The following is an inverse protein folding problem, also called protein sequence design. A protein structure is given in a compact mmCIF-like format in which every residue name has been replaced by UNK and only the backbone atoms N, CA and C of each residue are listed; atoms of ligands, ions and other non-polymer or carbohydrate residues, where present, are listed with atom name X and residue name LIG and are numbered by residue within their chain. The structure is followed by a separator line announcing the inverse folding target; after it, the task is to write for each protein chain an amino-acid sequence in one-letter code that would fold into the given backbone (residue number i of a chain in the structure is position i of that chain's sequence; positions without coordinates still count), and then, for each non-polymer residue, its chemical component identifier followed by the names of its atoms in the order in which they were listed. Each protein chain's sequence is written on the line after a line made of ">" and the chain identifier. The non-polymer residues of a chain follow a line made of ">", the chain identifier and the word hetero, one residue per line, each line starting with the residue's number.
data_IF_152448199170
#
_entry.id   IF_152448199170
#
_cell.length_a   1.000
_cell.length_b   1.000
_cell.length_c   1.000
_cell.angle_alpha   90.00
_cell.angle_beta   90.00
_cell.angle_gamma   90.00
#
_symmetry.space_group_name_H-M   'P 1'
#
loop_
_entity.id
_entity.type
_entity.pdbx_description
1 polymer ?
#
# COMPACT_ATOMS: atom_id res chain seq x y z
N UNK A 1 -6.81 2.37 -16.57
CA UNK A 1 -5.77 3.24 -17.17
C UNK A 1 -5.15 3.35 -15.95
N UNK A 2 -4.26 3.53 -15.45
CA UNK A 2 -2.95 3.31 -14.72
C UNK A 2 -1.97 3.65 -14.89
N UNK A 3 -0.57 4.18 -14.30
CA UNK A 3 0.82 3.83 -15.02
C UNK A 3 0.92 3.11 -15.90
N UNK A 4 1.88 3.06 -17.34
CA UNK A 4 2.02 2.13 -18.06
C UNK A 4 3.29 1.06 -17.34
N UNK A 5 2.86 0.12 -18.10
CA UNK A 5 4.02 -1.35 -17.76
C UNK A 5 4.71 -1.21 -19.32
N UNK A 6 5.04 -0.32 -20.19
CA UNK A 6 5.33 -0.09 -20.73
C UNK A 6 5.39 -0.77 -22.12
N UNK A 7 3.86 -1.69 -21.89
CA UNK A 7 3.44 -2.68 -22.85
C UNK A 7 2.33 -3.62 -21.86
N UNK A 8 2.25 -4.68 -22.50
CA UNK A 8 2.12 -6.03 -22.22
C UNK A 8 2.85 -7.14 -22.38
N UNK A 9 3.79 -7.88 -22.05
CA UNK A 9 5.03 -8.36 -22.27
C UNK A 9 4.53 -9.75 -23.09
N UNK A 10 5.32 -9.56 -24.13
CA UNK A 10 4.99 -10.98 -25.33
C UNK A 10 6.35 -11.94 -24.84
N UNK A 11 7.64 -11.26 -24.04
CA UNK A 11 8.70 -12.27 -23.51
C UNK A 11 8.81 -12.25 -22.01
N UNK A 12 7.96 -13.07 -21.17
CA UNK A 12 8.26 -12.91 -19.57
C UNK A 12 9.82 -12.94 -18.88
N UNK A 13 10.68 -12.96 -19.95
CA UNK A 13 12.02 -13.03 -19.19
C UNK A 13 12.74 -11.52 -19.51
N UNK A 14 12.02 -11.19 -20.24
CA UNK A 14 12.33 -9.03 -20.42
C UNK A 14 11.03 -8.34 -20.42
N UNK A 15 10.51 -8.46 -19.80
CA UNK A 15 9.14 -7.65 -19.13
C UNK A 15 9.27 -6.53 -19.91
N UNK A 16 8.28 -5.73 -20.74
CA UNK A 16 8.48 -4.27 -21.28
C UNK A 16 8.74 -3.66 -20.34
N UNK A 17 9.35 -2.02 -20.18
CA UNK A 17 9.68 -1.65 -19.10
C UNK A 17 8.81 0.34 -19.28
N UNK A 18 7.83 0.13 -18.56
CA UNK A 18 7.43 1.14 -18.13
C UNK A 18 7.27 2.23 -16.70
N UNK A 19 6.59 3.03 -16.62
CA UNK A 19 6.20 3.96 -15.18
C UNK A 19 6.58 3.05 -14.27
N UNK A 20 5.28 1.97 -13.73
CA UNK A 20 5.46 0.98 -12.66
C UNK A 20 7.09 0.39 -12.32
N UNK A 21 7.06 -0.54 -13.69
CA UNK A 21 8.59 -0.82 -12.94
C UNK A 21 9.78 -0.12 -12.46
N UNK A 22 9.52 1.30 -13.31
CA UNK A 22 10.55 2.48 -13.07
C UNK A 22 10.60 2.36 -11.18
N UNK A 23 9.09 3.06 -10.94
CA UNK A 23 8.50 3.25 -9.44
C UNK A 23 9.26 1.82 -8.50
N UNK A 24 9.13 0.59 -9.30
CA UNK A 24 9.51 -0.35 -8.53
C UNK A 24 11.26 -1.03 -8.14
N UNK A 25 11.84 -0.65 -9.32
CA UNK A 25 12.90 -1.17 -9.60
C UNK A 25 13.80 0.44 -8.50
N UNK A 26 13.67 1.48 -8.62
CA UNK A 26 14.05 2.95 -7.36
C UNK A 26 13.74 2.80 -6.58
N UNK A 27 12.59 1.95 -5.84
CA UNK A 27 12.25 2.18 -4.42
C UNK A 27 13.42 0.91 -3.92
N UNK A 28 13.78 0.00 -4.82
CA UNK A 28 15.40 -1.01 -4.34
C UNK A 28 16.06 -0.27 -3.93
N UNK A 29 16.15 1.14 -4.79
CA UNK A 29 17.92 2.09 -4.23
C UNK A 29 17.91 2.46 -2.78
N UNK A 30 16.64 2.41 -2.44
CA UNK A 30 16.89 3.31 -0.52
C UNK A 30 16.68 1.71 0.30
N UNK A 31 16.82 0.38 -0.16
CA UNK A 31 16.54 -0.72 0.65
C UNK A 31 18.35 -0.82 0.64
N UNK A 32 18.49 -1.42 2.15
CA UNK A 32 19.59 -1.85 2.63
C UNK A 32 20.04 -3.66 1.66
N UNK A 33 20.74 -3.96 1.53
CA UNK A 33 21.13 -4.80 0.13
C UNK A 33 20.52 -6.36 0.89
N UNK A 34 20.36 -6.54 2.03
CA UNK A 34 19.77 -7.82 2.71
C UNK A 34 18.05 -7.81 2.62
N UNK A 35 17.63 -7.00 2.35
CA UNK A 35 16.18 -6.34 2.25
C UNK A 35 15.55 -7.04 0.90
N UNK A 36 16.66 -6.25 0.06
CA UNK A 36 16.08 -6.56 -1.38
C UNK A 36 17.06 -7.73 -2.17
N UNK A 37 17.67 -8.43 -1.68
CA UNK A 37 18.55 -9.48 -2.24
C UNK A 37 17.31 -10.46 -2.93
N UNK A 38 16.25 -11.19 -2.11
CA UNK A 38 15.63 -11.94 -2.80
C UNK A 38 14.81 -11.12 -3.85
N UNK A 39 14.51 -10.19 -4.22
CA UNK A 39 14.03 -9.48 -5.33
C UNK A 39 15.05 -9.25 -6.56
N UNK A 40 16.57 -8.77 -6.41
CA UNK A 40 17.49 -8.65 -6.98
C UNK A 40 17.32 -9.77 -7.83
N UNK A 41 17.94 -10.82 -7.28
CA UNK A 41 18.04 -12.03 -7.52
C UNK A 41 16.85 -12.60 -8.65
N UNK A 42 15.72 -12.45 -8.15
CA UNK A 42 14.28 -12.30 -9.25
C UNK A 42 13.97 -11.28 -10.01
N UNK A 43 14.45 -10.20 -10.37
CA UNK A 43 14.28 -9.02 -10.56
C UNK A 43 13.52 -9.05 -11.75
N UNK A 44 13.56 -9.33 -13.14
CA UNK A 44 12.71 -9.79 -13.85
C UNK A 44 11.52 -10.28 -13.64
N UNK A 45 11.03 -10.91 -12.15
CA UNK A 45 9.72 -11.57 -11.94
C UNK A 45 9.25 -10.59 -11.51
N UNK A 46 9.87 -9.53 -10.16
CA UNK A 46 9.16 -8.59 -9.74
C UNK A 46 8.71 -7.34 -10.52
N UNK A 47 9.36 -7.28 -11.82
CA UNK A 47 8.89 -6.25 -12.98
C UNK A 47 7.65 -7.20 -13.71
N UNK A 48 7.61 -8.29 -14.15
CA UNK A 48 6.23 -8.49 -14.71
C UNK A 48 5.55 -8.76 -13.56
N UNK A 49 5.60 -8.84 -12.42
CA UNK A 49 4.54 -8.59 -11.26
C UNK A 49 3.84 -7.42 -11.35
N UNK A 50 4.39 -6.72 -11.53
CA UNK A 50 3.65 -5.12 -11.60
C UNK A 50 2.56 -5.08 -13.30
N UNK A 51 2.97 -5.67 -14.27
CA UNK A 51 2.35 -6.04 -15.33
C UNK A 51 0.47 -6.59 -14.84
N UNK A 52 0.43 -7.28 -13.77
CA UNK A 52 -0.25 -8.23 -14.20
C UNK A 52 -1.88 -7.92 -13.55
N UNK A 53 -1.97 -6.60 -12.81
CA UNK A 53 -3.22 -5.98 -11.94
C UNK A 53 -3.91 -5.45 -13.27
N UNK A 54 -3.34 -5.04 -14.56
CA UNK A 54 -3.68 -4.51 -15.64
C UNK A 54 -3.76 -5.47 -17.11
N UNK A 55 -3.15 -6.58 -16.84
CA UNK A 55 -3.28 -7.50 -17.52
C UNK A 55 -4.02 -8.57 -17.17
N UNK A 56 -5.20 -8.59 -18.23
CA UNK A 56 -6.21 -10.29 -17.99
C UNK A 56 -5.70 -11.37 -18.46
N UNK A 57 -4.50 -11.27 -19.59
CA UNK A 57 -4.22 -12.21 -20.25
C UNK A 57 -4.05 -13.88 -19.03
N UNK A 58 -4.60 -14.80 -19.14
CA UNK A 58 -4.27 -15.95 -18.61
C UNK A 58 -2.74 -16.57 -18.90
N UNK A 59 -2.06 -16.39 -20.14
CA UNK A 59 -0.95 -16.82 -20.48
C UNK A 59 0.28 -16.27 -19.28
N UNK A 60 0.11 -15.21 -18.26
CA UNK A 60 0.95 -15.03 -17.21
C UNK A 60 0.61 -15.12 -16.40
N UNK A 61 -0.84 -15.77 -16.01
CA UNK A 61 -1.71 -15.66 -15.22
C UNK A 61 -2.50 -14.18 -14.89
N UNK A 62 -2.46 -13.58 -15.21
CA UNK A 62 -3.14 -12.01 -15.30
C UNK A 62 -4.33 -11.78 -14.80
N UNK A 63 -4.29 -10.79 -13.82
CA UNK A 63 -5.02 -10.67 -12.73
C UNK A 63 -6.60 -9.58 -13.57
N UNK A 64 -6.06 -8.88 -14.19
CA UNK A 64 -6.77 -7.49 -14.93
C UNK A 64 -8.21 -7.34 -14.27
N UNK A 65 -7.86 -6.38 -12.85
CA UNK A 65 -8.57 -6.04 -12.33
C UNK A 65 -8.90 -4.57 -12.05
N UNK A 66 -8.87 -4.24 -13.27
CA UNK A 66 -8.46 -2.58 -13.84
C UNK A 66 -9.45 -1.64 -13.15
N UNK A 67 -10.58 -2.22 -12.34
CA UNK A 67 -11.29 -1.23 -11.54
C UNK A 67 -11.17 -1.16 -9.97
N UNK A 68 -9.81 -1.82 -9.89
CA UNK A 68 -9.53 -1.84 -8.83
C UNK A 68 -8.58 -0.87 -7.85
N UNK A 69 -7.85 -0.30 -9.13
CA UNK A 69 -6.68 0.64 -8.90
C UNK A 69 -6.93 2.35 -7.94
N UNK A 70 -8.21 2.15 -7.97
CA UNK A 70 -8.83 3.77 -7.56
C UNK A 70 -9.15 3.90 -5.72
N UNK A 71 -8.05 4.94 -5.01
CA UNK A 71 -8.84 5.56 -3.37
C UNK A 71 -9.47 6.65 -3.94
N UNK A 72 -11.00 6.72 -2.99
CA UNK A 72 -11.44 8.06 -3.24
C UNK A 72 -11.94 8.25 -2.12
N UNK A 73 -11.33 9.75 -1.67
CA UNK A 73 -11.92 10.44 -0.60
C UNK A 73 -13.12 11.69 -1.05
N UNK A 74 -13.81 11.67 0.12
CA UNK A 74 -14.57 13.08 0.20
C UNK A 74 -14.42 14.26 0.13
N UNK A 75 -14.98 15.29 0.22
CA UNK A 75 -14.38 16.78 0.08
C UNK A 75 -14.09 17.16 2.02
N UNK A 76 -14.65 15.89 2.98
CA UNK A 76 -14.38 16.50 4.15
C UNK A 76 -12.61 15.91 4.68
N UNK A 77 -12.69 14.74 3.63
CA UNK A 77 -11.31 13.84 3.80
C UNK A 77 -11.77 12.72 4.21
N UNK A 78 -12.83 12.07 3.93
CA UNK A 78 -13.42 10.95 4.89
C UNK A 78 -13.06 9.64 3.99
N UNK A 79 -12.73 8.86 3.96
CA UNK A 79 -12.30 7.27 3.00
C UNK A 79 -13.50 7.06 2.39
N UNK A 80 -13.71 7.04 1.28
CA UNK A 80 -14.94 6.46 0.38
C UNK A 80 -14.92 5.27 0.24
N UNK A 81 -14.00 5.13 -0.87
CA UNK A 81 -13.78 3.73 -2.00
C UNK A 81 -11.83 3.99 -1.46
N UNK A 82 -11.57 2.44 -1.08
CA UNK A 82 -10.39 1.78 -0.89
C UNK A 82 -9.60 0.60 -1.26
N UNK A 83 -10.50 0.68 -2.88
CA UNK A 83 -10.22 -0.77 -3.47
C UNK A 83 -8.35 -0.95 -3.67
N UNK A 84 -7.86 -0.13 -3.94
CA UNK A 84 -6.56 -0.51 -3.98
C UNK A 84 -5.66 -0.72 -2.63
N UNK A 85 -5.79 0.03 -1.61
CA UNK A 85 -5.61 -0.55 -0.27
C UNK A 85 -5.82 -1.57 0.27
N UNK A 86 -6.85 -2.23 0.14
CA UNK A 86 -7.21 -3.52 -0.09
C UNK A 86 -6.15 -4.23 -1.01
N UNK A 87 -6.21 -4.19 -1.83
CA UNK A 87 -5.65 -5.11 -2.83
C UNK A 87 -4.39 -5.10 -2.12
N UNK A 88 -3.49 -3.82 -2.33
CA UNK A 88 -1.91 -3.67 -1.88
C UNK A 88 -2.01 -4.67 -0.84
N UNK A 89 -2.99 -4.10 0.49
CA UNK A 89 -2.87 -5.15 1.78
C UNK A 89 -3.03 -7.06 1.71
N UNK A 90 -3.98 -7.24 1.03
CA UNK A 90 -3.98 -8.69 0.13
C UNK A 90 -3.34 -9.61 -0.64
N UNK A 91 -1.83 -8.69 -1.42
CA UNK A 91 -0.70 -8.93 -2.13
C UNK A 91 -0.15 -9.16 -1.44
N UNK A 92 0.19 -8.36 -0.50
CA UNK A 92 1.34 -7.85 0.75
C UNK A 92 1.54 -8.97 1.71
N UNK A 93 0.31 -9.57 2.16
CA UNK A 93 0.11 -10.71 3.05
C UNK A 93 0.30 -11.88 2.21
N UNK A 94 0.26 -12.36 0.96
CA UNK A 94 0.37 -12.93 0.53
C UNK A 94 2.08 -13.36 0.30
N UNK A 95 2.93 -12.12 -0.36
CA UNK A 95 4.16 -11.52 -0.32
C UNK A 95 4.76 -12.08 0.75
N UNK A 96 4.39 -11.50 2.04
CA UNK A 96 5.00 -12.30 3.37
C UNK A 96 5.03 -13.45 3.62
N UNK A 97 3.81 -14.06 3.32
CA UNK A 97 4.13 -15.82 3.49
C UNK A 97 4.80 -16.29 2.67
N UNK A 98 4.91 -16.11 1.20
CA UNK A 98 5.76 -16.32 0.18
C UNK A 98 7.33 -16.43 0.90
N UNK A 99 7.47 -15.07 1.50
CA UNK A 99 9.06 -15.12 1.88
C UNK A 99 9.43 -15.56 3.16
N UNK A 100 8.08 -15.77 3.76
CA UNK A 100 8.47 -16.96 5.53
C UNK A 100 8.53 -17.78 4.93
N UNK A 101 7.87 -18.32 4.02
CA UNK A 101 8.04 -19.79 3.57
C UNK A 101 9.74 -20.08 2.41
N UNK A 102 10.19 -18.76 2.26
CA UNK A 102 11.17 -18.91 1.41
C UNK A 102 11.08 -19.26 -0.01
N UNK A 103 9.99 -18.77 -0.37
CA UNK A 103 9.81 -18.97 -1.87
C UNK A 103 9.75 -17.48 -2.38
N UNK A 104 11.54 -17.19 -2.88
CA UNK A 104 11.42 -16.21 -3.12
C UNK A 104 10.63 -15.24 -4.71
N UNK A 105 11.06 -16.58 -5.37
CA UNK A 105 10.57 -16.18 -6.64
C UNK A 105 8.75 -15.93 -6.73
N UNK A 106 7.72 -16.37 -5.74
CA UNK A 106 6.44 -15.97 -5.90
C UNK A 106 6.45 -14.56 -4.87
N UNK A 107 7.43 -14.62 -3.96
CA UNK A 107 7.79 -13.11 -3.37
C UNK A 107 7.69 -12.12 -4.09
N UNK A 108 8.97 -12.04 -4.64
CA UNK A 108 9.44 -11.08 -5.36
C UNK A 108 7.77 -10.61 -6.45
N UNK A 109 7.83 -11.94 -7.24
CA UNK A 109 6.41 -11.49 -8.28
C UNK A 109 5.01 -10.94 -7.55
N UNK A 110 4.56 -10.75 -5.95
CA UNK A 110 3.77 -10.81 -5.84
C UNK A 110 4.08 -9.25 -4.93
N UNK A 111 5.47 -9.22 -4.60
CA UNK A 111 5.63 -7.66 -3.99
C UNK A 111 5.18 -6.95 -5.27
N UNK A 112 6.17 -7.21 -6.40
CA UNK A 112 5.50 -6.64 -7.72
C UNK A 112 3.77 -6.21 -8.33
N UNK A 113 3.31 -6.94 -8.07
CA UNK A 113 2.00 -6.81 -7.98
C UNK A 113 1.24 -5.64 -6.42
N UNK A 114 2.02 -5.57 -5.27
CA UNK A 114 1.85 -5.14 -4.86
C UNK A 114 1.84 -3.40 -5.01
N UNK A 115 3.64 -3.23 -6.00
CA UNK A 115 3.76 -2.18 -5.73
C UNK A 115 2.61 -1.67 -6.92
N UNK A 116 2.31 -1.80 -7.89
CA UNK A 116 1.76 -1.41 -8.60
C UNK A 116 0.11 -1.25 -8.43
N UNK A 117 -0.59 -1.52 -7.00
CA UNK A 117 -1.22 -0.58 -6.79
C UNK A 117 -1.12 0.02 -6.11
N UNK A 118 -0.34 0.38 -5.37
CA UNK A 118 0.62 1.42 -4.26
C UNK A 118 1.09 2.29 -5.42
N UNK A 119 1.18 2.20 -6.42
CA UNK A 119 2.19 3.23 -7.62
C UNK A 119 1.12 3.88 -7.89
N UNK A 120 -0.16 3.31 -8.10
CA UNK A 120 -1.42 3.97 -9.31
C UNK A 120 -2.19 5.04 -8.41
N UNK A 121 -2.41 4.97 -7.07
CA UNK A 121 -2.94 6.08 -6.69
C UNK A 121 -2.17 7.20 -6.24
N UNK A 122 -0.88 7.48 -6.73
CA UNK A 122 0.16 8.63 -7.04
C UNK A 122 -0.83 9.18 -8.39
N UNK A 123 -1.23 8.31 -9.09
CA UNK A 123 -1.85 9.24 -10.67
C UNK A 123 -3.17 9.75 -10.05
N UNK A 124 -3.29 11.33 -10.17
CA UNK A 124 -4.27 12.11 -10.08
C UNK A 124 -5.66 12.06 -10.72
N UNK A 125 -5.66 10.90 -11.45
CA UNK A 125 -6.83 10.71 -12.31
C UNK A 125 -7.02 9.48 -11.32
N UNK A 126 -6.46 8.38 -11.11
CA UNK A 126 -6.81 7.27 -9.90
C UNK A 126 -7.61 7.82 -8.38
N UNK A 127 -7.53 9.05 -8.44
CA UNK A 127 -8.42 9.58 -7.21
C UNK A 127 -9.52 10.20 -7.52
N UNK A 128 -9.94 10.43 -8.64
CA UNK A 128 -11.21 11.12 -9.65
C UNK A 128 -12.29 10.17 -10.17
N UNK A 129 -13.38 10.78 -10.48
CA UNK A 129 -14.04 9.68 -11.14
C UNK A 129 -15.63 10.53 -11.07
N UNK A 130 -16.76 10.14 -12.21
CA UNK A 130 -17.66 10.63 -12.36
C UNK A 130 -18.90 10.77 -11.19
N UNK A 131 -18.78 10.02 -10.47
CA UNK A 131 -19.36 9.73 -9.02
C UNK A 131 -18.48 10.24 -8.04
N UNK A 132 -17.69 10.95 -8.24
CA UNK A 132 -16.75 11.31 -6.74
C UNK A 132 -17.18 12.91 -6.94
N UNK A 133 -16.94 13.54 -5.75
CA UNK A 133 -16.69 15.16 -5.21
C UNK A 133 -15.69 15.92 -6.40
N UNK A 134 -15.31 14.92 -6.59
CA UNK A 134 -13.75 15.98 -7.65
C UNK A 134 -14.34 16.17 -8.80
N UNK A 135 -15.10 15.00 -9.53
CA UNK A 135 -15.79 14.80 -10.78
C UNK A 135 -15.05 14.14 -11.94
N UNK A 136 -15.10 13.67 -13.20
CA UNK A 136 -15.01 12.83 -14.14
C UNK A 136 -13.26 13.83 -14.38
N UNK A 137 -11.88 12.51 -14.51
CA UNK A 137 -10.75 13.23 -15.17
C UNK A 137 -11.27 13.76 -16.51
N UNK A 138 -10.43 14.61 -17.20
CA UNK A 138 -10.21 14.84 -18.27
C UNK A 138 -8.96 14.39 -19.26
N UNK A 139 -7.52 13.93 -18.17
CA UNK A 139 -5.97 13.84 -18.63
C UNK A 139 -5.85 12.60 -18.22
N UNK A 140 -6.39 11.31 -18.30
CA UNK A 140 -6.14 10.23 -17.94
C UNK A 140 -4.95 9.42 -18.72
N UNK A 141 -5.11 9.44 -19.88
CA UNK A 141 -4.41 8.57 -20.97
C UNK A 141 -2.82 9.52 -21.47
N UNK A 142 -3.29 10.53 -21.25
CA UNK A 142 -2.42 11.35 -22.50
C UNK A 142 -1.45 11.59 -21.58
N UNK A 143 -1.75 11.91 -19.76
CA UNK A 143 -0.35 12.13 -18.46
C UNK A 143 0.07 10.70 -18.57
N UNK A 144 -0.41 9.45 -18.22
CA UNK A 144 -0.18 8.38 -17.94
C UNK A 144 1.27 8.18 -19.40
N UNK A 145 0.77 8.52 -20.53
CA UNK A 145 1.70 8.04 -21.48
C UNK A 145 2.77 9.26 -21.59
N UNK A 146 2.59 10.64 -21.46
CA UNK A 146 3.62 11.55 -21.01
C UNK A 146 4.56 10.70 -20.38
N UNK A 147 4.17 10.24 -19.40
CA UNK A 147 5.65 10.16 -18.42
C UNK A 147 6.10 9.00 -18.61
N UNK A 148 4.97 8.14 -19.11
CA UNK A 148 5.74 6.54 -19.50
C UNK A 148 6.99 6.83 -20.50
N UNK A 149 6.70 7.61 -21.70
CA UNK A 149 7.93 7.96 -22.33
C UNK A 149 9.03 8.46 -21.64
N UNK A 150 9.09 8.91 -20.79
CA UNK A 150 10.09 9.42 -19.38
C UNK A 150 10.65 8.53 -18.51
N UNK A 151 9.93 7.58 -18.16
CA UNK A 151 10.01 6.64 -17.18
C UNK A 151 9.90 4.99 -18.10
N UNK A 152 10.15 4.69 -19.27
CA UNK A 152 10.49 3.59 -20.07
C UNK A 152 11.54 3.09 -20.01
N UNK A 153 12.58 3.42 -18.76
CA UNK A 153 14.24 2.82 -18.55
C UNK A 153 14.17 3.60 -17.49
N UNK A 154 15.33 2.69 -16.91
CA UNK A 154 15.57 3.26 -15.28
C UNK A 154 16.60 4.12 -15.20
N UNK A 155 16.98 4.92 -16.38
CA UNK A 155 17.55 6.16 -16.10
C UNK A 155 16.86 7.44 -16.83
N UNK A 156 16.35 8.11 -16.57
CA UNK A 156 15.10 8.62 -17.34
C UNK A 156 14.93 10.32 -16.87
N UNK A 157 13.90 11.34 -17.21
CA UNK A 157 14.10 12.58 -17.28
C UNK A 157 13.48 12.56 -15.76
N UNK A 158 12.44 11.91 -15.40
CA UNK A 158 11.88 11.83 -13.75
C UNK A 158 13.24 11.77 -12.70
N UNK A 159 14.07 10.75 -12.95
CA UNK A 159 14.61 10.57 -11.95
C UNK A 159 15.52 11.96 -11.10
N UNK A 160 15.43 13.17 -11.79
CA UNK A 160 15.90 14.26 -10.76
C UNK A 160 15.40 14.23 -9.98
N UNK A 161 13.91 13.97 -9.76
CA UNK A 161 12.84 14.46 -9.05
C UNK A 161 13.06 13.70 -7.81
N UNK A 162 13.93 11.79 -7.58
CA UNK A 162 13.92 11.16 -6.61
C UNK A 162 15.10 11.68 -5.78
N UNK A 163 14.32 11.53 -4.23
CA UNK A 163 14.99 12.30 -3.63
C UNK A 163 14.78 11.21 -2.38
N UNK A 164 15.38 10.19 -1.66
CA UNK A 164 15.40 9.75 -0.65
C UNK A 164 14.94 10.54 0.89
N UNK A 165 13.94 10.22 1.54
CA UNK A 165 13.59 11.00 2.45
C UNK A 165 14.64 10.97 3.79
N UNK A 166 15.52 9.97 3.83
CA UNK A 166 16.70 9.56 4.88
C UNK A 166 16.20 8.28 5.82
N UNK A 167 14.78 8.02 5.47
CA UNK A 167 14.60 6.73 6.64
C UNK A 167 13.27 6.08 6.25
N UNK A 168 13.33 4.71 6.70
CA UNK A 168 12.72 3.25 6.36
C UNK A 168 11.73 3.05 7.49
N UNK A 169 11.07 3.53 7.68
CA UNK A 169 9.72 3.09 8.49
C UNK A 169 9.19 1.88 8.49
N UNK A 170 9.02 1.04 9.41
CA UNK A 170 8.02 -0.11 9.53
C UNK A 170 6.63 0.31 9.32
N UNK A 171 5.62 -0.28 8.83
CA UNK A 171 4.26 0.78 8.26
C UNK A 171 3.12 -0.55 8.12
N UNK A 172 2.11 0.01 7.90
CA UNK A 172 1.24 -1.04 7.24
C UNK A 172 0.73 -0.29 5.58
N UNK A 173 0.37 -1.43 4.98
CA UNK A 173 0.32 -1.11 3.28
C UNK A 173 -1.02 -0.52 3.09
N UNK A 174 -1.26 -0.82 4.16
CA UNK A 174 -3.42 -0.05 3.43
C UNK A 174 -2.80 1.38 4.24
N UNK A 175 -2.21 1.55 5.22
CA UNK A 175 -2.33 3.18 5.34
C UNK A 175 -1.34 4.18 4.34
N UNK A 176 -0.19 3.62 4.17
CA UNK A 176 0.94 3.93 3.57
C UNK A 176 0.01 4.27 1.98
N UNK A 177 -0.65 3.12 1.80
CA UNK A 177 -1.49 3.72 0.15
C UNK A 177 -2.72 4.20 0.37
N UNK A 178 -3.25 4.26 0.93
CA UNK A 178 -4.44 5.35 2.04
C UNK A 178 -3.98 7.24 2.16
N UNK A 179 -2.60 7.15 2.66
CA UNK A 179 -1.96 8.65 3.10
C UNK A 179 -1.64 8.69 1.52
N UNK A 180 -1.01 8.32 0.71
CA UNK A 180 -0.23 8.46 -0.94
C UNK A 180 -1.37 8.81 -1.46
N UNK A 181 -2.32 8.30 -1.24
CA UNK A 181 -4.16 8.45 -2.12
C UNK A 181 -4.44 10.09 -2.07
N UNK A 182 -4.33 10.58 -0.49
CA UNK A 182 -4.86 11.91 0.22
C UNK A 182 -4.41 12.66 -0.22
N UNK A 183 -2.74 12.44 -0.49
CA UNK A 183 -1.95 13.15 -0.75
C UNK A 183 -1.75 13.63 -1.97
N UNK A 184 -2.41 12.68 -2.93
CA UNK A 184 -2.49 12.99 -4.33
C UNK A 184 -4.25 13.57 -4.67
N UNK A 185 -4.99 13.29 -3.23
CA UNK A 185 -6.53 13.92 -3.63
C UNK A 185 -6.10 15.37 -3.13
N UNK A 186 -6.09 16.01 -2.17
CA UNK A 186 -5.49 16.93 -1.79
C UNK A 186 -4.69 18.03 -1.97
N UNK A 187 -3.51 17.24 -2.44
CA UNK A 187 -2.48 17.92 -2.57
C UNK A 187 -1.20 18.38 -1.68
N UNK A 188 -1.02 17.66 -0.44
CA UNK A 188 -0.45 17.78 0.60
C UNK A 188 -0.61 19.29 1.06
N UNK A 189 0.61 19.86 1.13
CA UNK A 189 0.89 21.15 2.20
C UNK A 189 0.42 22.37 0.93
N UNK A 190 0.91 21.55 -0.52
CA UNK A 190 1.11 22.95 -1.20
C UNK A 190 -0.37 22.74 -2.16
N UNK A 191 -0.99 22.17 -1.41
CA UNK A 191 -2.42 22.05 -1.77
C UNK A 191 -2.92 21.43 -3.71
N UNK A 192 -1.95 21.19 -3.99
CA UNK A 192 -1.44 20.93 -5.77
C UNK A 192 -2.33 19.57 -5.93
N UNK A 193 -3.58 19.40 -5.63
CA UNK A 193 -4.24 18.12 -5.21
C UNK A 193 -4.97 17.38 -6.31
N UNK A 194 -5.86 16.56 -6.87
CA UNK A 194 -6.22 16.05 -8.03
C UNK A 194 -6.65 17.08 -9.28
N UNK A 195 -8.05 17.48 -8.13
CA UNK A 195 -8.27 18.61 -9.34
C UNK A 195 -7.96 19.68 -9.86
N UNK A 196 -6.55 20.28 -9.03
CA UNK A 196 -5.54 20.94 -9.69
C UNK A 196 -4.41 20.55 -10.69
N UNK A 197 -4.54 19.06 -10.75
CA UNK A 197 -3.54 18.60 -11.62
C UNK A 197 -4.26 18.40 -13.31
N UNK A 198 -5.76 17.96 -13.16
CA UNK A 198 -6.44 18.21 -14.19
C UNK A 198 -6.71 19.03 -14.87
N UNK A 199 -7.21 20.58 -14.06
CA UNK A 199 -7.11 21.70 -14.43
C UNK A 199 -6.18 22.17 -15.34
N UNK A 200 -5.08 22.12 -14.56
CA UNK A 200 -3.98 22.79 -15.03
C UNK A 200 -2.81 21.81 -15.78
N UNK A 201 -3.29 20.95 -16.84
CA UNK A 201 -2.98 19.49 -17.48
C UNK A 201 -1.53 20.55 -18.06
N UNK A 202 -0.44 20.48 -18.45
CA UNK A 202 0.12 21.70 -18.90
C UNK A 202 1.58 21.18 -18.63
N UNK A 203 2.75 20.17 -19.31
CA UNK A 203 4.05 20.01 -19.21
C UNK A 203 4.77 21.08 -19.55
N UNK A 204 4.65 22.59 -20.11
CA UNK A 204 5.75 23.53 -20.20
C UNK A 204 5.30 24.68 -18.71
N UNK A 205 4.03 24.12 -17.46
CA UNK A 205 4.39 24.99 -16.66
C UNK A 205 5.07 24.09 -15.42
N UNK A 206 6.26 24.27 -15.10
CA UNK A 206 7.06 24.07 -13.77
C UNK A 206 5.99 23.62 -12.75
N UNK A 207 5.16 24.27 -12.36
CA UNK A 207 5.07 23.76 -11.05
C UNK A 207 4.13 22.33 -11.31
N UNK A 208 3.52 22.28 -12.86
CA UNK A 208 2.40 20.78 -12.84
C UNK A 208 3.42 20.10 -12.99
N UNK A 209 4.37 19.98 -13.81
CA UNK A 209 5.58 19.26 -13.72
C UNK A 209 6.08 18.71 -12.46
N UNK A 210 6.69 19.57 -11.81
CA UNK A 210 7.11 19.27 -10.61
C UNK A 210 6.39 18.41 -9.77
N UNK A 211 4.69 18.71 -9.73
CA UNK A 211 4.18 18.13 -8.87
C UNK A 211 3.74 16.70 -9.01
N UNK A 212 3.84 16.52 -10.60
CA UNK A 212 3.59 14.91 -11.22
C UNK A 212 5.39 14.52 -10.77
N UNK A 213 6.28 14.76 -10.83
CA UNK A 213 7.87 14.52 -10.30
C UNK A 213 7.70 13.72 -8.64
N UNK A 214 7.05 15.21 -7.76
CA UNK A 214 6.52 14.41 -6.38
C UNK A 214 6.24 13.55 -5.70
N UNK A 215 4.66 13.43 -6.74
CA UNK A 215 4.18 12.04 -7.23
C UNK A 215 5.32 10.57 -7.20
N UNK A 216 5.66 10.83 -8.46
CA UNK A 216 6.93 9.79 -8.33
C UNK A 216 7.52 9.81 -7.73
N UNK A 217 8.20 10.41 -6.69
CA UNK A 217 8.90 10.39 -5.63
C UNK A 217 8.20 9.80 -4.25
N UNK A 218 6.84 10.28 -4.08
CA UNK A 218 5.97 9.98 -3.12
C UNK A 218 5.99 8.38 -3.06
N UNK A 219 5.17 7.77 -4.39
CA UNK A 219 5.37 6.49 -4.46
C UNK A 219 6.71 5.40 -4.57
N UNK A 220 7.95 6.30 -4.95
CA UNK A 220 8.94 5.37 -4.45
C UNK A 220 9.37 4.93 -3.60
N UNK A 221 9.30 6.37 -2.55
CA UNK A 221 9.33 6.20 -1.17
C UNK A 221 8.93 5.34 -0.22
N UNK A 222 7.46 5.23 -0.79
CA UNK A 222 6.26 4.71 0.24
C UNK A 222 6.01 3.32 0.00
N UNK A 223 6.89 2.75 -1.80
CA UNK A 223 7.49 1.63 -2.13
C UNK A 223 8.44 0.90 -1.13
N UNK A 224 9.48 1.61 -0.71
CA UNK A 224 10.58 1.88 -0.38
C UNK A 224 10.50 0.83 1.28
N UNK A 225 9.61 1.80 1.82
CA UNK A 225 9.26 1.93 3.22
C UNK A 225 8.07 0.18 3.34
N UNK A 226 7.31 -0.21 2.26
CA UNK A 226 6.75 -1.49 2.39
C UNK A 226 7.46 -2.52 1.99
N UNK A 227 8.75 -2.67 1.57
CA UNK A 227 9.28 -3.42 1.20
C UNK A 227 10.15 -3.60 2.31
N UNK A 228 10.75 -2.37 3.20
CA UNK A 228 11.08 -2.67 4.12
C UNK A 228 10.46 -3.36 4.93
N UNK A 229 9.32 -2.85 5.35
CA UNK A 229 8.40 -3.97 6.43
C UNK A 229 7.80 -5.19 6.08
N UNK A 230 8.25 -5.47 5.04
CA UNK A 230 7.83 -7.12 4.32
C UNK A 230 9.07 -7.85 4.86
N UNK A 231 10.14 -7.33 4.17
CA UNK A 231 11.59 -8.19 5.28
C UNK A 231 11.93 -7.98 6.41
N UNK A 232 11.47 -7.05 7.27
CA UNK A 232 11.54 -6.98 8.86
C UNK A 232 10.30 -8.23 8.97
N UNK A 233 9.16 -7.98 8.95
CA UNK A 233 8.09 -9.12 9.57
C UNK A 233 8.08 -10.29 8.81
N UNK A 234 8.81 -10.14 7.54
CA UNK A 234 9.60 -11.81 7.50
C UNK A 234 10.37 -12.47 8.27
N UNK A 235 11.66 -11.23 8.85
CA UNK A 235 12.41 -11.94 9.80
C UNK A 235 11.88 -12.11 10.94
N UNK A 236 10.94 -11.91 11.29
CA UNK A 236 10.29 -11.58 13.11
C UNK A 236 9.86 -13.24 13.26
N UNK A 237 10.68 -14.31 13.71
CA UNK A 237 10.33 -15.53 14.32
C UNK A 237 8.55 -15.66 14.64
N UNK A 238 7.42 -15.96 14.04
CA UNK A 238 5.91 -16.22 14.74
C UNK A 238 6.34 -16.49 16.35
N UNK A 239 5.76 -16.07 17.21
CA UNK A 239 5.71 -17.10 18.56
C UNK A 239 5.15 -18.58 18.17
N UNK A 240 5.71 -19.17 18.87
CA UNK A 240 5.32 -20.71 18.63
C UNK A 240 3.72 -20.79 18.75
N UNK A 241 3.75 -21.40 18.09
CA UNK A 241 2.29 -21.69 17.72
C UNK A 241 1.77 -22.61 19.44
N UNK A 242 1.28 -21.91 19.85
CA UNK A 242 1.11 -22.28 21.49
C UNK A 242 -0.46 -23.40 20.88
N UNK A 243 -0.19 -24.28 20.22
CA UNK A 243 -0.48 -25.52 20.46
C UNK A 243 -1.89 -25.48 21.35
N UNK A 244 -3.31 -25.32 21.00
CA UNK A 244 -4.18 -25.72 22.58
C UNK A 244 -3.99 -26.68 22.87
N UNK A 245 -3.56 -26.46 23.74
CA UNK A 245 -3.86 -28.27 24.68
C UNK A 245 -4.98 -28.65 24.74
N UNK A 246 -4.69 -30.07 24.49
CA UNK A 246 -5.98 -30.69 24.52
C UNK A 246 -6.79 -30.47 25.65
N UNK A 247 -8.30 -29.82 25.57
CA UNK A 247 -8.84 -29.68 27.05
C UNK A 247 -9.36 -30.88 27.22
N UNK A 248 -8.74 -32.20 27.59
CA UNK A 248 -9.10 -33.19 28.04
C UNK A 248 -8.43 -33.63 29.48
N UNK A 249 -9.04 -32.75 29.95
CA UNK A 249 -9.19 -33.09 31.55
C UNK A 249 -9.72 -31.55 32.06
N UNK A 250 -11.40 -31.64 32.31
CA UNK A 250 -12.12 -31.44 33.23
C UNK A 250 -11.96 -32.04 34.46
N UNK A 251 -11.19 -32.05 35.59
CA UNK A 251 -11.73 -32.42 36.69
C UNK A 251 -13.03 -32.08 36.90
N UNK A 252 -13.88 -32.94 37.35
CA UNK A 252 -15.29 -33.00 38.08
C UNK A 252 -15.26 -31.99 39.19
N UNK A 253 -15.18 -30.73 39.25
CA UNK A 253 -15.61 -30.04 40.79
C UNK A 253 -16.99 -30.29 41.07
N UNK A 254 -16.56 -31.06 42.16
CA UNK A 254 -17.87 -31.66 42.65
C UNK A 254 -18.98 -29.62 42.81
N UNK A 255 -20.01 -29.86 42.75
CA UNK A 255 -21.12 -27.98 42.83
C UNK A 255 -21.32 -27.93 43.81
N UNK A 256 -20.56 -28.12 44.87
CA UNK A 256 -20.88 -27.27 46.55
C UNK A 256 -19.35 -26.30 46.60
N UNK A 257 -19.48 -25.18 46.94
CA UNK A 257 -18.51 -24.42 46.88
C UNK A 257 -18.11 -23.39 45.94
N UNK A 258 -19.21 -22.49 45.62
CA UNK A 258 -18.68 -21.27 45.25
C UNK A 258 -20.10 -20.22 45.34
N UNK A 259 -20.88 -20.26 46.96
CA UNK A 259 -21.46 -19.52 46.92
C UNK A 259 -21.01 -18.28 48.25
N UNK A 260 -20.02 -17.24 47.95
CA UNK A 260 -19.23 -16.87 48.76
C UNK A 260 -18.70 -15.74 48.24
N UNK A 261 -18.81 -15.22 47.32
CA UNK A 261 -18.02 -13.87 46.37
C UNK A 261 -18.78 -12.88 45.90
N UNK A 262 -20.56 -12.78 46.15
CA UNK A 262 -21.13 -12.33 45.93
C UNK A 262 -22.25 -10.97 46.76
N UNK A 263 -21.32 -11.20 47.68
CA UNK A 263 -22.16 -10.42 48.95
C UNK A 263 -20.92 -9.79 50.03
N UNK A 264 -19.88 -9.36 49.01
CA UNK A 264 -19.12 -8.14 50.00
C UNK A 264 -18.39 -6.96 48.82
N UNK A 265 -19.08 -6.72 47.98
CA UNK A 265 -19.23 -5.42 47.08
C UNK A 265 -20.66 -4.55 47.24
N UNK A 266 -22.07 -4.95 47.93
CA UNK A 266 -22.93 -4.09 48.20
C UNK A 266 -23.10 -3.56 49.82
N UNK A 267 -21.99 -3.53 50.82
CA UNK A 267 -21.73 -2.94 52.10
C UNK A 267 -21.37 -1.72 52.13
N UNK A 268 -20.00 -1.59 50.88
CA UNK A 268 -19.44 -0.30 50.99
C UNK A 268 -20.31 0.92 50.35
N UNK A 269 -21.06 0.58 49.58
CA UNK A 269 -21.65 1.86 49.13
C UNK A 269 -23.21 2.21 50.63
N UNK A 270 -23.41 1.74 51.23
CA UNK A 270 -23.97 2.34 52.48
C UNK A 270 -23.39 2.99 53.32
N UNK A 271 -22.40 2.91 53.69
CA UNK A 271 -21.38 3.89 55.17
C UNK A 271 -21.05 5.21 53.88
N UNK A 272 -20.92 5.44 52.99
CA UNK A 272 -20.43 6.85 52.75
C UNK A 272 -21.86 7.92 52.74
N UNK A 273 -23.00 7.30 52.73
CA UNK A 273 -23.88 8.45 52.61
C UNK A 273 -24.38 8.70 53.73
N UNK A 274 -24.17 8.87 55.17
CA UNK A 274 -24.46 9.32 55.96
C UNK A 274 -23.36 10.40 57.09
N UNK A 275 -22.93 11.08 56.34
CA UNK A 275 -22.34 12.53 57.16
C UNK A 275 -22.01 13.83 56.24
N UNK A 276 -23.29 14.22 56.07
CA UNK A 276 -23.14 15.87 56.34
C UNK A 276 -23.55 16.14 57.36
N UNK A 277 -23.19 16.65 58.90
CA UNK A 277 -23.47 17.92 59.52
C UNK A 277 -24.01 18.77 59.15
N UNK A 278 -25.26 19.58 59.62
CA UNK A 278 -25.68 20.64 59.61
C UNK A 278 -24.73 22.17 60.25
N UNK A 279 -24.57 22.95 59.75
CA UNK A 279 -24.38 24.10 60.37
C UNK A 279 -24.14 25.57 59.30
#
# INVERSE_FOLDING_TARGET
>A
MCWSNGGYSADLAHPDYGTHDWIAEHALDYLPQAEKQYILDNLVVYLLGTELPDNGNDIIEGIGDTTKHHIYYSTEGMLVDDAAAKRANETYNQALSYLKSKDYANAARTAGIMTHYVSDVAVYAHNMGVNTAWGAEQHHSDYENYVNTRTNSYSDTFNSYLFYDGNLSTTTVYNVTAALAYDTTFGGSNHLGCVWMDTNYNWSNSVFSSRCGEFLNLAVNAVADILHTLYVESSTEQPPLITPVPTNMVPEFPATILLTAALLTLTAAAILYKKKPKS
#
